data_IF_073638848623
#
_entry.id   IF_073638848623
#
_cell.length_a   1.000
_cell.length_b   1.000
_cell.length_c   1.000
_cell.angle_alpha   90.00
_cell.angle_beta   90.00
_cell.angle_gamma   90.00
#
_symmetry.space_group_name_H-M   'P 1'
#
loop_
_entity.id
_entity.type
_entity.pdbx_description
1 polymer ?
#
# COMPACT_ATOMS: atom_id res chain seq x y z
N UNK A 1 -3.82 3.73 8.85
CA UNK A 1 -3.43 2.45 8.30
C UNK A 1 -2.10 2.89 7.34
N UNK A 2 -1.24 2.01 6.86
CA UNK A 2 -0.34 2.11 6.45
C UNK A 2 -0.10 0.46 5.52
N UNK A 3 0.78 0.91 4.02
CA UNK A 3 0.89 -0.22 3.26
C UNK A 3 2.26 -0.21 2.71
N UNK A 4 3.06 -1.32 2.97
CA UNK A 4 4.70 -1.26 2.10
C UNK A 4 4.33 -2.06 1.42
N UNK A 5 4.78 -2.12 0.47
CA UNK A 5 4.93 -3.46 -0.74
C UNK A 5 6.18 -3.42 -1.73
N UNK A 6 6.70 -4.58 -2.07
CA UNK A 6 7.83 -4.67 -3.13
C UNK A 6 7.02 -6.26 -4.12
N UNK A 7 7.44 -5.72 -5.21
CA UNK A 7 7.56 -7.07 -6.58
C UNK A 7 8.74 -7.90 -5.60
N UNK A 8 8.80 -9.09 -5.70
CA UNK A 8 9.53 -10.20 -5.32
C UNK A 8 10.18 -10.89 -6.41
N UNK A 9 8.98 -10.95 -7.45
CA UNK A 9 9.75 -11.42 -8.88
C UNK A 9 9.29 -10.81 -9.71
N UNK A 10 9.19 -10.79 -11.41
CA UNK A 10 8.84 -10.41 -12.69
C UNK A 10 10.28 -9.32 -13.22
N UNK A 11 9.24 -9.10 -14.23
CA UNK A 11 10.30 -7.83 -15.29
C UNK A 11 10.56 -6.86 -14.52
N UNK A 12 12.09 -7.19 -13.98
CA UNK A 12 12.22 -5.83 -12.93
C UNK A 12 13.02 -4.74 -13.38
N UNK A 13 12.08 -3.49 -13.81
CA UNK A 13 12.74 -2.27 -13.95
C UNK A 13 12.80 -1.79 -12.90
N UNK A 14 14.13 -0.72 -12.78
CA UNK A 14 14.34 -0.21 -11.70
C UNK A 14 13.13 0.58 -11.27
N UNK A 15 11.89 0.96 -11.16
CA UNK A 15 10.62 1.07 -10.80
C UNK A 15 9.77 0.09 -10.38
N UNK A 16 9.89 -1.11 -10.44
CA UNK A 16 9.09 -2.27 -10.18
C UNK A 16 9.93 -2.59 -9.72
N UNK A 17 11.66 -2.33 -9.27
CA UNK A 17 11.67 -2.94 -7.30
C UNK A 17 11.79 -2.13 -6.51
N UNK A 18 11.49 -1.08 -6.22
CA UNK A 18 10.79 0.03 -5.43
C UNK A 18 10.24 -0.76 -3.83
N UNK A 19 10.42 -0.59 -3.00
CA UNK A 19 10.01 -0.88 -2.19
C UNK A 19 8.74 0.78 -2.47
N UNK A 20 7.19 0.42 -2.19
CA UNK A 20 6.58 1.51 -2.14
C UNK A 20 5.41 1.60 -1.07
N UNK A 21 5.60 2.42 -0.09
CA UNK A 21 4.43 2.80 0.81
C UNK A 21 3.48 3.57 0.45
N UNK A 22 2.43 3.12 0.95
CA UNK A 22 0.68 4.17 0.75
C UNK A 22 0.38 4.01 2.57
N UNK A 23 -0.31 5.30 2.63
CA UNK A 23 -0.56 5.57 3.55
C UNK A 23 -2.50 6.41 3.49
N UNK A 24 -2.64 6.13 4.79
CA UNK A 24 -4.43 7.04 4.59
C UNK A 24 -4.79 8.19 4.88
N UNK A 25 -3.41 8.95 4.88
CA UNK A 25 -3.68 9.92 5.23
C UNK A 25 -3.21 10.86 4.36
N UNK A 26 -2.63 10.63 3.45
CA UNK A 26 -2.14 11.35 2.22
C UNK A 26 -3.21 10.72 1.16
N UNK A 27 -4.42 11.57 1.32
CA UNK A 27 -5.16 11.49 -0.06
C UNK A 27 -4.94 12.39 -1.08
N UNK A 28 -5.26 12.34 -2.24
CA UNK A 28 -5.00 13.42 -3.91
C UNK A 28 -5.89 13.96 -3.86
N UNK A 29 -6.89 13.18 -3.72
CA UNK A 29 -8.56 13.16 -4.60
C UNK A 29 -9.51 14.35 -3.06
N UNK A 30 -9.70 14.00 -2.27
CA UNK A 30 -10.70 14.04 -1.17
C UNK A 30 -11.65 12.68 -1.16
N UNK A 31 -11.36 11.55 -1.53
CA UNK A 31 -12.17 10.47 -2.03
C UNK A 31 -12.05 10.28 -0.51
N UNK A 32 -13.24 9.14 -0.62
CA UNK A 32 -13.01 8.02 0.55
C UNK A 32 -11.87 6.79 -0.02
N UNK A 33 -11.20 5.98 0.70
CA UNK A 33 -10.49 5.36 0.47
C UNK A 33 -9.29 5.22 -0.59
N UNK A 34 -9.54 6.38 -1.20
CA UNK A 34 -9.23 5.74 -2.32
C UNK A 34 -7.32 6.49 -2.01
N UNK A 35 -6.50 6.13 -2.19
CA UNK A 35 -4.74 6.21 -2.41
C UNK A 35 -4.12 6.38 -3.88
N UNK A 36 -3.66 7.57 -3.95
CA UNK A 36 -2.84 7.62 -5.11
C UNK A 36 -1.45 8.17 -4.73
N UNK A 37 -1.28 9.03 -3.47
CA UNK A 37 0.53 8.86 -3.27
C UNK A 37 0.99 7.79 -2.59
N UNK A 38 2.37 8.19 -3.18
CA UNK A 38 3.28 6.83 -2.46
C UNK A 38 4.84 7.57 -2.51
N UNK A 39 5.47 6.65 -1.52
CA UNK A 39 6.67 7.05 -1.49
C UNK A 39 7.42 6.04 -2.01
N UNK A 40 8.72 6.20 -2.54
CA UNK A 40 10.09 5.14 -2.32
C UNK A 40 11.08 5.19 -1.13
N UNK A 41 10.92 4.42 -0.19
CA UNK A 41 11.85 4.60 1.05
C UNK A 41 13.17 3.88 0.58
N UNK A 42 13.36 3.59 -0.66
CA UNK A 42 15.16 3.27 -0.95
C UNK A 42 14.86 4.12 -2.20
N UNK A 43 14.43 5.02 -2.75
CA UNK A 43 14.96 5.81 -3.46
C UNK A 43 14.36 7.29 -3.52
N UNK A 44 15.76 8.23 -3.27
CA UNK A 44 15.72 10.42 -3.48
C UNK A 44 14.75 10.24 -4.04
N UNK A 45 13.62 9.83 -4.43
CA UNK A 45 12.91 10.42 -5.24
C UNK A 45 11.69 10.94 -4.55
N UNK A 46 10.74 11.99 -4.79
CA UNK A 46 10.08 12.72 -4.02
C UNK A 46 9.12 11.99 -3.70
N UNK A 47 8.29 12.41 -3.22
CA UNK A 47 6.51 11.58 -3.30
C UNK A 47 6.04 11.65 -4.44
N UNK A 48 5.58 10.75 -4.78
CA UNK A 48 5.01 10.48 -6.18
C UNK A 48 3.40 10.31 -6.29
N UNK A 49 2.85 11.22 -7.50
CA UNK A 49 1.21 10.76 -7.88
C UNK A 49 1.10 10.47 -8.55
N UNK A 50 0.10 9.53 -9.12
CA UNK A 50 -0.23 9.04 -10.00
C UNK A 50 -1.44 9.61 -10.99
N UNK A 51 -2.27 10.52 -9.76
CA UNK A 51 -3.36 11.07 -10.75
C UNK A 51 -4.64 9.96 -10.50
N UNK A 52 -4.49 8.68 -10.57
CA UNK A 52 -5.31 7.58 -10.63
C UNK A 52 -5.05 6.69 -9.51
N UNK A 53 -6.14 6.41 -8.35
CA UNK A 53 -6.52 5.86 -6.99
C UNK A 53 -5.71 4.42 -7.78
N UNK A 54 -4.72 4.05 -7.10
CA UNK A 54 -4.39 2.82 -6.92
C UNK A 54 -4.30 1.67 -6.01
N UNK A 55 -4.69 2.50 -4.55
CA UNK A 55 -4.59 1.23 -3.60
C UNK A 55 -6.10 1.90 -2.43
N UNK A 56 -6.96 1.19 -2.52
CA UNK A 56 -7.79 1.16 -1.46
C UNK A 56 -7.46 0.58 -0.14
N UNK A 57 -8.02 1.32 1.17
CA UNK A 57 -7.99 0.49 2.33
C UNK A 57 -9.44 0.19 3.05
N UNK A 58 -9.30 -0.64 3.52
CA UNK A 58 -10.13 -1.30 3.48
C UNK A 58 -10.01 -1.62 5.28
N UNK A 59 -11.77 -1.75 5.54
CA UNK A 59 -11.71 -2.89 7.20
C UNK A 59 -10.70 -3.65 7.87
N UNK A 60 -11.01 -4.57 6.21
CA UNK A 60 -10.42 -5.83 6.44
C UNK A 60 -9.23 -6.23 5.51
N UNK A 61 -8.50 -5.01 5.47
CA UNK A 61 -7.27 -5.54 4.61
C UNK A 61 -6.89 -4.13 3.48
N UNK A 62 -6.57 -4.33 2.31
CA UNK A 62 -6.63 -3.54 0.88
C UNK A 62 -6.77 -4.04 -0.24
N UNK A 63 -7.51 -3.41 -1.61
CA UNK A 63 -7.38 -3.84 -2.27
C UNK A 63 -6.55 -2.72 -3.79
N UNK A 64 -5.46 -3.21 -4.29
CA UNK A 64 -5.15 -2.38 -5.83
C UNK A 64 -6.33 -2.24 -6.86
N UNK A 65 -6.81 -1.26 -7.05
CA UNK A 65 -7.24 -0.59 -8.11
C UNK A 65 -6.43 -0.83 -10.11
N UNK A 66 -5.81 -0.42 -10.09
CA UNK A 66 -5.07 -0.66 -11.42
C UNK A 66 -3.95 -1.53 -11.49
N UNK A 67 -4.25 -2.36 -12.52
CA UNK A 67 -4.06 -3.34 -12.75
C UNK A 67 -2.36 -3.00 -13.67
N UNK A 68 -2.29 -1.58 -14.17
CA UNK A 68 -1.28 -1.05 -14.78
C UNK A 68 0.16 -1.39 -14.08
N UNK A 69 -0.15 -0.83 -12.51
CA UNK A 69 0.67 -0.30 -11.24
C UNK A 69 2.03 -1.74 -11.00
N UNK A 70 2.95 -0.84 -11.22
CA UNK A 70 4.20 -2.37 -10.88
C UNK A 70 3.62 -3.00 -9.54
N UNK A 71 3.03 -2.66 -8.65
CA UNK A 71 2.80 -3.29 -7.57
C UNK A 71 1.32 -3.95 -7.44
N UNK A 72 0.75 -3.87 -8.66
CA UNK A 72 -0.54 -5.05 -9.26
C UNK A 72 -0.32 -5.43 -10.52
N UNK A 73 0.47 -6.62 -10.89
CA UNK A 73 1.16 -7.72 -12.12
C UNK A 73 0.83 -8.87 -12.06
N UNK A 74 1.15 -9.68 -12.68
CA UNK A 74 1.39 -10.88 -12.81
C UNK A 74 2.32 -10.88 -11.79
N UNK A 75 3.42 -10.59 -11.31
CA UNK A 75 4.12 -10.82 -9.92
C UNK A 75 4.12 -11.51 -8.87
N UNK A 76 4.96 -11.50 -8.23
CA UNK A 76 5.11 -12.15 -7.06
C UNK A 76 5.69 -11.20 -5.78
N UNK A 77 4.24 -10.85 -4.71
CA UNK A 77 5.22 -9.88 -4.08
C UNK A 77 5.04 -10.23 -2.26
N UNK A 78 6.12 -9.57 -1.82
CA UNK A 78 5.87 -9.27 -0.25
C UNK A 78 5.12 -8.19 0.05
N UNK A 79 4.33 -8.19 1.39
CA UNK A 79 3.75 -6.69 1.15
C UNK A 79 3.83 -6.67 3.19
N UNK A 80 3.62 -5.89 3.80
CA UNK A 80 3.38 -5.60 5.11
C UNK A 80 2.18 -4.36 5.26
N UNK A 81 1.20 -4.51 6.10
CA UNK A 81 0.12 -3.97 5.95
C UNK A 81 -0.04 -3.91 7.79
N UNK A 82 -0.05 -2.31 7.82
CA UNK A 82 -0.65 -1.77 9.24
C UNK A 82 -1.90 -1.13 9.60
N UNK A 83 -2.50 -1.84 10.32
CA UNK A 83 -4.10 -1.49 10.56
C UNK A 83 -4.00 0.19 11.33
N UNK A 84 -5.04 1.29 11.36
CA UNK A 84 -4.85 2.32 12.23
C UNK A 84 -5.27 1.69 13.56
N UNK A 85 -6.55 0.87 13.93
CA UNK A 85 -6.94 0.65 15.02
C UNK A 85 -6.72 -1.52 15.06
N UNK A 86 -5.80 -1.51 16.06
CA UNK A 86 -5.85 -3.15 16.37
C UNK A 86 -6.93 -4.07 16.27
N UNK A 87 -6.59 -5.06 15.50
CA UNK A 87 -7.43 -5.89 15.84
C UNK A 87 -8.25 -6.26 16.75
N UNK A 88 -9.25 -6.42 17.46
CA UNK A 88 -10.02 -6.92 18.25
C UNK A 88 -10.61 -8.20 18.26
N UNK A 89 -9.86 -9.48 19.13
CA UNK A 89 -10.93 -10.95 19.05
C UNK A 89 -11.75 -10.58 19.55
N UNK A 90 -12.49 -12.23 19.51
CA UNK A 90 -13.39 -12.66 20.21
C UNK A 90 -14.05 -12.39 21.77
N UNK A 91 -12.98 -12.02 22.60
CA UNK A 91 -12.71 -11.30 23.95
C UNK A 91 -12.65 -10.09 23.94
N UNK A 92 -13.14 -9.38 23.14
CA UNK A 92 -12.86 -7.84 23.45
C UNK A 92 -10.88 -7.50 23.61
N UNK A 93 -9.93 -8.11 23.11
CA UNK A 93 -9.15 -7.75 23.56
C UNK A 93 -7.86 -8.01 22.16
N UNK A 94 -7.65 -6.29 21.97
CA UNK A 94 -7.18 -6.29 21.27
C UNK A 94 -5.53 -6.57 20.74
N UNK A 95 -5.51 -7.06 19.17
CA UNK A 95 -4.34 -7.87 18.73
C UNK A 95 -3.01 -7.27 19.12
N UNK A 96 -2.25 -7.00 20.00
CA UNK A 96 -1.31 -6.16 19.54
C UNK A 96 0.07 -7.04 19.13
N UNK A 97 0.38 -6.35 17.98
CA UNK A 97 2.20 -7.48 17.84
C UNK A 97 3.11 -6.94 19.16
N UNK A 98 3.67 -7.63 19.31
CA UNK A 98 4.93 -7.87 20.84
C UNK A 98 6.26 -7.75 19.99
#
# INVERSE_FOLDING_TARGET
AWILAKAASGSQTPQNQSWVIWDNKRSSTGGFNENSYKLYPNATDAEATSGIAQVDILSNGFKFRNSTHQSNSTNTYFYMAFAEVPLVGSNNVPCTAR
#
